data_IF_132606772393
#
_entry.id   IF_132606772393
#
_cell.length_a   1.000
_cell.length_b   1.000
_cell.length_c   1.000
_cell.angle_alpha   90.00
_cell.angle_beta   90.00
_cell.angle_gamma   90.00
#
_symmetry.space_group_name_H-M   'P 1'
#
loop_
_entity.id
_entity.type
_entity.pdbx_description
1 polymer ?
#
# COMPACT_ATOMS: atom_id res chain seq x y z
N UNK A 1 -25.38 -10.78 -5.92
CA UNK A 1 -24.45 -9.68 -5.09
C UNK A 1 -22.93 -9.94 -4.91
N UNK A 2 -22.74 -10.58 -4.56
CA UNK A 2 -20.72 -10.99 -4.41
C UNK A 2 -20.16 -11.02 -5.47
N UNK A 3 -20.61 -11.55 -6.68
CA UNK A 3 -20.36 -11.77 -7.99
C UNK A 3 -20.15 -10.51 -8.36
N UNK A 4 -20.90 -9.27 -8.34
CA UNK A 4 -20.55 -8.08 -9.13
C UNK A 4 -19.60 -6.94 -7.93
N UNK A 5 -19.82 -7.46 -6.77
CA UNK A 5 -19.00 -6.95 -5.60
C UNK A 5 -17.47 -7.08 -6.23
N UNK A 6 -17.09 -8.45 -6.31
CA UNK A 6 -15.67 -9.02 -6.79
C UNK A 6 -15.42 -8.46 -8.13
N UNK A 7 -16.24 -8.23 -9.05
CA UNK A 7 -15.62 -7.91 -10.36
C UNK A 7 -15.49 -6.27 -10.09
N UNK A 8 -16.40 -5.62 -9.35
CA UNK A 8 -16.09 -3.67 -9.58
C UNK A 8 -14.88 -3.95 -8.60
N UNK A 9 -14.49 -4.52 -7.62
CA UNK A 9 -13.31 -4.19 -6.70
C UNK A 9 -12.09 -4.79 -7.42
N UNK A 10 -11.81 -5.66 -8.46
CA UNK A 10 -10.90 -6.16 -9.56
C UNK A 10 -10.79 -4.95 -10.96
N UNK A 11 -11.78 -4.53 -11.31
CA UNK A 11 -11.75 -3.49 -11.91
C UNK A 11 -11.07 -1.93 -11.38
N UNK A 12 -11.73 -1.64 -10.10
CA UNK A 12 -10.73 -0.31 -9.72
C UNK A 12 -9.59 -0.87 -9.29
N UNK A 13 -9.45 -2.14 -8.80
CA UNK A 13 -7.55 -2.38 -8.16
C UNK A 13 -6.38 -2.69 -10.02
N UNK A 14 -7.46 -2.66 -11.12
CA UNK A 14 -6.37 -2.89 -12.40
C UNK A 14 -6.38 -1.48 -13.16
N UNK A 15 -7.39 -0.37 -12.49
CA UNK A 15 -7.53 0.34 -13.19
C UNK A 15 -6.76 1.89 -12.04
N UNK A 16 -6.09 1.30 -10.86
CA UNK A 16 -5.31 1.95 -9.27
C UNK A 16 -3.74 1.63 -10.45
N UNK A 17 -3.78 -0.03 -10.54
CA UNK A 17 -2.87 -0.27 -11.11
C UNK A 17 -2.05 0.58 -12.35
N UNK A 18 -3.17 0.33 -13.16
CA UNK A 18 -2.79 0.94 -14.55
C UNK A 18 -2.41 2.33 -14.53
N UNK A 19 -3.01 3.29 -13.88
CA UNK A 19 -2.90 4.88 -13.07
C UNK A 19 -1.64 4.95 -13.09
N UNK A 20 -1.28 3.85 -12.05
CA UNK A 20 -0.05 3.75 -10.92
C UNK A 20 1.46 3.84 -12.44
N UNK A 21 1.27 2.43 -13.11
CA UNK A 21 2.20 2.53 -14.38
C UNK A 21 2.26 3.42 -15.79
N UNK A 22 1.13 4.19 -15.60
CA UNK A 22 0.56 4.91 -16.74
C UNK A 22 1.60 6.24 -16.09
N UNK A 23 1.61 6.60 -14.82
CA UNK A 23 1.93 8.06 -14.28
C UNK A 23 3.67 7.50 -14.31
N UNK A 24 4.20 6.53 -14.12
CA UNK A 24 5.78 6.28 -13.92
C UNK A 24 6.25 6.67 -15.24
N UNK A 25 5.48 6.02 -16.13
CA UNK A 25 6.11 6.00 -17.58
C UNK A 25 5.83 7.22 -18.20
N UNK A 26 5.30 8.22 -18.27
CA UNK A 26 5.18 9.31 -18.11
C UNK A 26 5.75 10.43 -17.89
N UNK A 27 6.84 9.90 -17.01
CA UNK A 27 7.65 10.55 -16.53
C UNK A 27 9.53 10.43 -16.96
N UNK A 28 9.98 11.52 -17.45
CA UNK A 28 11.40 10.94 -17.74
C UNK A 28 12.01 9.83 -17.19
N UNK A 29 12.87 8.73 -17.43
CA UNK A 29 13.49 8.02 -17.18
C UNK A 29 14.18 8.24 -15.70
N UNK A 30 14.96 9.60 -15.92
CA UNK A 30 15.56 10.21 -14.36
C UNK A 30 14.41 10.21 -13.20
N UNK A 31 13.17 10.87 -13.68
CA UNK A 31 12.48 10.96 -12.79
C UNK A 31 11.67 10.24 -12.07
N UNK A 32 11.53 8.53 -12.76
CA UNK A 32 10.87 7.70 -12.21
C UNK A 32 11.39 7.03 -10.67
N UNK A 33 10.44 7.52 -10.09
CA UNK A 33 10.65 7.05 -8.32
C UNK A 33 9.75 5.35 -8.43
N UNK A 34 9.16 4.80 -9.33
CA UNK A 34 8.40 3.34 -9.05
C UNK A 34 7.47 3.59 -7.53
N UNK A 35 7.29 4.99 -6.96
CA UNK A 35 6.46 4.99 -5.66
C UNK A 35 6.00 6.09 -5.88
N UNK A 36 4.74 6.39 -5.35
CA UNK A 36 3.53 7.47 -5.56
C UNK A 36 2.23 6.81 -4.89
N UNK A 37 1.43 8.00 -4.89
CA UNK A 37 0.15 7.24 -5.03
C UNK A 37 -0.95 7.81 -5.86
N UNK A 38 -2.55 7.03 -5.73
CA UNK A 38 -3.34 7.00 -7.14
C UNK A 38 -4.39 7.38 -6.14
N UNK A 39 -4.94 8.76 -5.81
CA UNK A 39 -5.99 8.75 -5.27
C UNK A 39 -6.40 8.29 -3.92
N UNK A 40 -5.34 8.45 -3.13
CA UNK A 40 -5.01 8.42 -1.82
C UNK A 40 -4.91 7.17 -1.79
N UNK A 41 -4.43 5.98 -2.84
CA UNK A 41 -4.27 4.38 -2.73
C UNK A 41 -2.54 4.39 -2.77
N UNK A 42 -1.57 4.49 -2.11
CA UNK A 42 -0.50 4.43 -2.37
C UNK A 42 0.04 3.14 -2.87
N UNK A 43 1.47 3.42 -3.40
CA UNK A 43 2.17 2.50 -4.73
C UNK A 43 3.63 2.56 -4.13
N UNK A 44 4.14 1.37 -4.51
CA UNK A 44 5.62 1.02 -4.58
C UNK A 44 6.12 0.09 -5.03
N UNK A 45 6.56 -0.23 -6.38
CA UNK A 45 7.21 -1.28 -7.48
C UNK A 45 8.63 -1.30 -7.02
N UNK A 46 9.16 -0.95 -6.32
CA UNK A 46 10.71 -0.98 -5.89
C UNK A 46 10.96 -2.17 -5.65
N UNK A 47 11.50 -3.08 -5.89
CA UNK A 47 11.90 -4.40 -5.25
C UNK A 47 11.95 -4.60 -3.78
N UNK A 48 11.36 -5.45 -2.95
CA UNK A 48 11.17 -5.54 -1.65
C UNK A 48 12.89 -5.80 -1.21
N UNK A 49 12.83 -5.15 0.19
CA UNK A 49 13.98 -5.41 0.91
C UNK A 49 13.52 -5.90 2.50
N UNK A 50 14.02 -6.84 3.09
CA UNK A 50 13.33 -7.53 4.34
C UNK A 50 13.66 -5.89 5.63
N UNK A 51 14.31 -4.96 5.08
CA UNK A 51 13.95 -3.70 5.99
C UNK A 51 13.09 -2.97 6.07
N UNK A 52 12.67 -2.78 4.95
CA UNK A 52 11.30 -2.50 4.24
C UNK A 52 10.40 -3.42 4.58
N UNK A 53 10.28 -4.76 4.58
CA UNK A 53 8.94 -5.23 5.23
C UNK A 53 8.85 -5.53 6.77
N UNK A 54 10.05 -4.88 7.31
CA UNK A 54 10.32 -4.78 8.69
C UNK A 54 9.47 -3.30 9.03
N UNK A 55 9.74 -2.58 8.25
CA UNK A 55 9.46 -0.85 8.73
C UNK A 55 7.96 -0.64 8.40
N UNK A 56 7.56 -1.84 7.53
CA UNK A 56 6.19 -1.24 7.01
C UNK A 56 5.20 -2.22 8.03
N UNK A 57 5.45 -3.50 7.99
CA UNK A 57 4.51 -4.60 9.15
C UNK A 57 5.01 -4.73 10.68
N UNK A 58 6.10 -4.09 11.19
CA UNK A 58 6.47 -3.82 12.59
C UNK A 58 7.65 -2.84 13.10
N UNK A 59 6.60 -1.87 12.52
CA UNK A 59 7.36 -0.48 12.96
C UNK A 59 6.87 0.47 14.08
N UNK A 60 7.33 0.23 15.70
CA UNK A 60 6.51 1.00 16.80
C UNK A 60 7.32 2.80 16.76
N UNK A 61 7.73 3.12 15.61
CA UNK A 61 7.95 4.13 15.95
C UNK A 61 7.12 5.24 14.65
N UNK A 62 6.09 4.32 13.81
CA UNK A 62 5.12 4.72 13.21
C UNK A 62 3.61 4.72 13.36
N UNK A 63 2.83 5.71 14.18
CA UNK A 63 1.77 5.42 14.89
C UNK A 63 0.40 5.09 13.97
N UNK A 64 0.94 4.89 12.34
CA UNK A 64 -0.35 4.41 11.46
C UNK A 64 -0.27 3.07 11.29
N UNK A 65 -1.59 2.62 11.46
CA UNK A 65 -1.84 1.19 11.18
C UNK A 65 -2.21 1.02 10.33
N UNK A 66 -2.29 1.67 9.25
CA UNK A 66 -2.35 1.55 7.46
C UNK A 66 -1.08 1.98 7.01
N UNK A 67 0.32 1.13 6.79
CA UNK A 67 1.05 1.87 6.12
C UNK A 67 1.30 1.52 4.91
N UNK A 68 1.81 2.07 3.52
CA UNK A 68 2.24 2.03 1.82
C UNK A 68 2.42 0.35 1.75
N UNK A 69 2.05 -0.29 1.17
CA UNK A 69 2.45 -1.44 0.39
C UNK A 69 3.87 -1.69 0.38
N UNK A 70 4.24 -2.63 1.01
CA UNK A 70 5.75 -2.99 0.51
C UNK A 70 6.38 -3.12 -1.21
N UNK A 71 5.26 -3.56 -1.84
CA UNK A 71 5.08 -4.41 -2.47
C UNK A 71 3.85 -4.02 -3.52
N UNK A 72 3.25 -3.10 -4.94
CA UNK A 72 2.13 -2.91 -5.10
C UNK A 72 1.32 -2.02 -5.55
N UNK A 73 0.16 -1.77 -5.08
CA UNK A 73 -1.16 -0.82 -4.76
C UNK A 73 -1.60 -0.96 -3.93
N UNK A 74 -1.37 -0.23 -2.64
CA UNK A 74 -2.10 -0.72 -1.26
C UNK A 74 -1.55 -0.22 -0.05
N UNK A 75 -2.30 -0.94 0.47
CA UNK A 75 -2.00 -0.66 2.36
C UNK A 75 -1.58 -1.94 2.93
N UNK A 76 -0.29 -1.88 3.53
CA UNK A 76 -0.37 -2.67 4.50
C UNK A 76 -0.71 -2.84 5.70
N UNK A 77 -0.37 -3.20 6.78
CA UNK A 77 -1.02 -3.06 8.65
C UNK A 77 0.35 -3.52 9.00
N UNK A 78 0.30 -2.00 10.05
CA UNK A 78 1.36 -2.14 10.96
C UNK A 78 0.83 -3.02 11.85
N UNK A 79 1.42 -4.16 12.46
CA UNK A 79 1.27 -5.39 13.05
C UNK A 79 0.81 -4.74 14.44
N UNK A 80 2.44 -4.00 14.97
CA UNK A 80 2.67 -3.56 15.87
C UNK A 80 1.43 -2.64 16.56
N UNK A 81 1.43 -1.77 15.84
CA UNK A 81 0.54 -0.80 16.05
C UNK A 81 -1.63 -0.93 16.40
N UNK A 82 -1.35 -2.31 15.36
CA UNK A 82 -2.87 -2.93 15.51
C UNK A 82 -3.03 -3.77 16.69
N UNK A 83 -1.84 -4.70 16.87
CA UNK A 83 -2.18 -4.63 18.62
C UNK A 83 -1.73 -4.03 19.58
N UNK A 84 -1.55 -2.74 19.47
CA UNK A 84 -1.63 -2.04 20.72
C UNK A 84 -3.02 -0.85 20.73
N UNK A 85 -3.58 -0.95 19.45
CA UNK A 85 -4.82 -0.40 19.52
C UNK A 85 -5.83 -1.43 20.03
N UNK A 86 -6.02 -2.31 19.78
CA UNK A 86 -6.58 -3.66 19.88
C UNK A 86 -6.77 -4.07 21.58
N UNK A 87 -5.41 -4.26 22.29
CA UNK A 87 -5.02 -4.11 23.77
C UNK A 87 -5.76 -2.60 24.41
N UNK A 88 -5.82 -1.69 23.69
CA UNK A 88 -6.42 -0.78 24.23
C UNK A 88 -7.78 -0.48 24.24
N UNK A 89 -8.80 -1.41 23.85
CA UNK A 89 -10.08 -1.66 23.31
C UNK A 89 -10.94 -2.91 24.02
N UNK A 90 -9.49 -3.79 24.82
CA UNK A 90 -10.10 -5.07 25.65
C UNK A 90 -9.71 -4.67 26.71
N UNK A 91 -8.82 -4.04 27.55
CA UNK A 91 -9.14 -3.20 28.70
C UNK A 91 -9.84 -2.04 29.50
#
# INVERSE_FOLDING_TARGET
>A
MFRVIRKIIKLIAAFLFAYAILEQWSREPKDRTWQGDAFGVPYDFRPPTPERILQRWWNPKDDRVLTPHVFGVGWSINLYQASQRLKALLA
#
